data_IF_048767566265
#
_entry.id   IF_048767566265
#
_cell.length_a   1.000
_cell.length_b   1.000
_cell.length_c   1.000
_cell.angle_alpha   90.00
_cell.angle_beta   90.00
_cell.angle_gamma   90.00
#
_symmetry.space_group_name_H-M   'P 1'
#
loop_
_entity.id
_entity.type
_entity.pdbx_description
1 polymer ?
#
# COMPACT_ATOMS: atom_id res chain seq x y z
N UNK A 1 -1.96 20.21 -0.31
CA UNK A 1 -3.65 20.03 0.37
C UNK A 1 -3.70 18.88 0.08
N UNK A 2 -4.23 17.72 0.51
CA UNK A 2 -4.31 16.25 -0.22
C UNK A 2 -5.51 15.56 0.97
N UNK A 3 -6.46 16.41 0.99
CA UNK A 3 -7.75 15.83 1.41
C UNK A 3 -8.67 14.50 0.39
N UNK A 4 -8.57 13.02 0.72
CA UNK A 4 -9.04 12.17 -0.11
C UNK A 4 -10.23 11.58 0.95
N UNK A 5 -10.35 12.26 1.76
CA UNK A 5 -12.26 12.37 2.70
C UNK A 5 -11.89 13.25 3.17
N UNK A 6 -13.21 13.67 3.70
CA UNK A 6 -13.92 14.81 3.71
C UNK A 6 -14.28 14.53 5.60
N UNK A 7 -14.15 13.84 6.19
CA UNK A 7 -14.39 13.74 7.74
C UNK A 7 -13.40 12.92 8.25
N UNK A 8 -11.62 12.19 7.36
CA UNK A 8 -11.12 11.58 8.14
C UNK A 8 -9.28 12.68 8.93
N UNK A 9 -10.01 14.14 8.95
CA UNK A 9 -8.79 14.44 9.34
C UNK A 9 -9.01 15.04 11.42
N UNK A 10 -10.47 14.63 11.83
CA UNK A 10 -10.61 14.23 13.23
C UNK A 10 -10.59 13.34 13.90
N UNK A 11 -10.14 12.15 13.30
CA UNK A 11 -10.35 11.22 13.92
C UNK A 11 -9.50 10.32 13.68
N UNK A 12 -8.20 10.45 13.17
CA UNK A 12 -7.04 9.93 12.28
C UNK A 12 -7.44 9.24 11.73
N UNK A 13 -8.37 9.27 10.36
CA UNK A 13 -8.52 8.45 9.30
C UNK A 13 -9.65 7.35 9.80
N UNK A 14 -10.20 7.06 11.26
CA UNK A 14 -11.09 6.35 11.29
C UNK A 14 -12.28 6.82 10.78
N UNK A 15 -13.03 7.77 10.60
CA UNK A 15 -14.17 8.23 9.71
C UNK A 15 -13.95 7.69 8.08
N UNK A 16 -13.07 8.16 7.81
CA UNK A 16 -12.27 7.66 6.39
C UNK A 16 -13.33 5.84 6.11
N UNK A 17 -12.87 5.45 6.82
CA UNK A 17 -13.07 4.17 6.77
C UNK A 17 -14.80 4.11 6.56
N UNK A 18 -15.48 4.71 7.53
CA UNK A 18 -16.85 4.70 7.20
C UNK A 18 -17.27 5.27 6.01
N UNK A 19 -16.80 6.57 5.79
CA UNK A 19 -17.21 7.09 4.57
C UNK A 19 -17.02 6.10 3.04
N UNK A 20 -15.99 5.80 3.52
CA UNK A 20 -15.74 4.49 1.96
C UNK A 20 -16.89 3.55 2.11
N UNK A 21 -16.96 3.05 3.22
CA UNK A 21 -17.86 2.25 3.17
C UNK A 21 -19.58 2.40 2.83
N UNK A 22 -19.64 3.64 3.10
CA UNK A 22 -21.20 4.32 2.62
C UNK A 22 -21.16 4.55 1.45
N UNK A 23 -20.32 5.41 0.64
CA UNK A 23 -19.82 4.99 -1.09
C UNK A 23 -19.90 3.91 -1.60
N UNK A 24 -19.18 2.62 -0.95
CA UNK A 24 -19.55 1.15 -1.45
C UNK A 24 -21.13 1.03 -1.69
N UNK A 25 -21.58 1.27 -0.51
CA UNK A 25 -23.20 0.89 -0.57
C UNK A 25 -24.47 1.59 -0.94
N UNK A 26 -23.83 3.00 -1.10
CA UNK A 26 -24.63 3.46 -2.44
C UNK A 26 -24.21 3.54 -3.99
N UNK A 27 -22.78 2.84 -4.49
CA UNK A 27 -22.89 2.37 -4.98
C UNK A 27 -23.73 1.32 -5.92
N UNK A 28 -23.34 -0.20 -4.84
CA UNK A 28 -24.04 -1.09 -5.09
C UNK A 28 -25.73 -0.73 -4.86
N UNK A 29 -26.44 -0.01 -4.55
CA UNK A 29 -28.14 0.42 -4.37
C UNK A 29 -28.34 0.90 -5.55
N UNK A 30 -27.17 1.46 -6.69
CA UNK A 30 -27.52 1.73 -7.86
C UNK A 30 -26.90 0.66 -8.87
N UNK A 31 -26.81 -0.54 -8.35
CA UNK A 31 -26.28 -1.28 -9.70
C UNK A 31 -24.58 -1.15 -10.37
N UNK A 32 -23.69 -0.10 -9.26
CA UNK A 32 -22.58 0.10 -9.76
C UNK A 32 -21.77 -0.45 -8.88
N UNK A 33 -20.39 -1.75 -9.61
CA UNK A 33 -19.22 -2.03 -9.07
C UNK A 33 -18.35 -1.54 -8.99
N UNK A 34 -17.59 -1.64 -7.49
CA UNK A 34 -16.28 -0.87 -7.36
C UNK A 34 -15.29 -1.56 -7.26
N UNK A 35 -14.21 -1.31 -7.96
CA UNK A 35 -12.72 -2.31 -8.27
C UNK A 35 -11.92 -1.00 -8.22
N UNK A 36 -11.12 -1.71 -7.06
CA UNK A 36 -9.91 -1.08 -6.70
C UNK A 36 -8.84 -1.03 -7.14
N UNK A 37 -7.95 -0.08 -7.55
CA UNK A 37 -6.47 0.12 -8.04
C UNK A 37 -5.56 -0.04 -6.98
N UNK A 38 -4.39 -1.00 -7.05
CA UNK A 38 -3.66 -1.35 -6.21
C UNK A 38 -2.72 -1.67 -6.60
N UNK A 39 -1.65 -1.01 -5.80
CA UNK A 39 0.08 -0.99 -6.10
C UNK A 39 0.48 -1.40 -4.92
N UNK A 40 0.58 -3.17 -5.87
CA UNK A 40 1.76 -4.31 -4.77
C UNK A 40 3.23 -4.10 -5.10
N UNK A 41 3.45 -3.35 -6.18
CA UNK A 41 4.92 -3.81 -6.90
C UNK A 41 6.44 -2.75 -6.41
N UNK A 42 5.72 -1.79 -5.52
CA UNK A 42 6.48 -0.54 -5.19
C UNK A 42 5.75 -0.02 -3.80
N UNK A 43 6.60 0.78 -2.86
CA UNK A 43 5.89 1.24 -1.92
C UNK A 43 6.49 3.34 -1.87
N UNK A 44 5.64 3.69 -1.21
CA UNK A 44 6.24 5.03 -0.69
C UNK A 44 8.24 5.24 -0.29
N UNK A 45 8.48 4.36 0.40
CA UNK A 45 9.53 4.25 1.08
C UNK A 45 10.59 4.54 0.48
N UNK A 46 10.64 4.55 -1.55
CA UNK A 46 11.57 4.76 -2.12
C UNK A 46 12.75 4.29 -2.23
N UNK A 47 14.21 4.22 -2.94
CA UNK A 47 15.25 3.86 -2.70
C UNK A 47 15.68 4.39 -1.18
N UNK A 48 17.34 3.70 -1.12
CA UNK A 48 18.07 3.80 0.09
C UNK A 48 18.34 5.63 0.68
N UNK A 49 18.16 6.56 -0.31
CA UNK A 49 17.74 7.89 0.11
C UNK A 49 16.19 8.24 0.40
N UNK A 50 15.39 7.48 0.53
CA UNK A 50 13.75 7.45 0.68
C UNK A 50 13.52 7.69 2.25
N UNK A 51 12.75 7.76 2.97
CA UNK A 51 12.37 7.65 4.29
C UNK A 51 11.91 6.72 4.74
N UNK A 52 12.33 6.13 5.65
CA UNK A 52 12.18 4.65 6.53
C UNK A 52 10.74 4.91 7.00
N UNK A 53 9.74 4.46 6.94
CA UNK A 53 8.34 4.57 7.37
C UNK A 53 7.70 3.47 8.34
N UNK A 54 7.83 2.38 7.41
CA UNK A 54 6.99 1.14 7.33
C UNK A 54 8.28 -0.67 7.47
N UNK A 55 8.35 -1.00 5.83
CA UNK A 55 8.40 -1.84 5.94
C UNK A 55 10.18 -1.88 5.80
N UNK A 56 10.93 -1.21 5.72
CA UNK A 56 12.14 -0.97 5.59
C UNK A 56 12.88 -1.06 7.11
N UNK A 57 11.83 -0.62 7.60
CA UNK A 57 12.53 -0.12 9.56
C UNK A 57 12.01 -2.02 10.28
N UNK A 58 11.10 -2.39 9.36
CA UNK A 58 10.43 -3.08 10.16
C UNK A 58 11.54 -5.09 9.83
N UNK A 59 11.75 -4.82 8.49
CA UNK A 59 12.70 -6.13 7.99
C UNK A 59 12.74 -5.22 6.20
N UNK A 60 13.78 -4.91 6.32
CA UNK A 60 13.97 -4.47 5.07
C UNK A 60 14.57 -5.78 3.85
N UNK A 61 14.91 -6.81 4.25
CA UNK A 61 15.44 -7.59 3.21
C UNK A 61 14.62 -8.33 3.12
N UNK A 62 13.54 -8.76 3.95
CA UNK A 62 12.11 -9.58 3.73
C UNK A 62 11.06 -8.79 2.69
N UNK A 63 11.21 -7.50 2.69
CA UNK A 63 9.64 -6.81 2.36
C UNK A 63 9.86 -6.24 0.65
N UNK A 64 11.79 -6.00 0.74
CA UNK A 64 12.31 -5.79 -0.30
C UNK A 64 12.88 -6.68 -1.29
N UNK A 65 12.96 -6.63 -2.74
CA UNK A 65 13.90 -7.37 -3.63
C UNK A 65 15.59 -6.33 -3.49
N UNK A 66 16.73 -6.69 -3.05
CA UNK A 66 17.85 -6.39 -3.04
C UNK A 66 18.46 -7.15 -3.44
N UNK A 67 19.61 -6.54 -4.23
CA UNK A 67 20.61 -7.09 -4.76
C UNK A 67 21.59 -7.27 -3.51
N UNK A 68 22.66 -8.76 -4.02
CA UNK A 68 23.88 -9.04 -3.01
C UNK A 68 24.16 -7.93 -1.65
N UNK A 69 24.39 -6.57 -2.77
CA UNK A 69 25.14 -5.75 -1.63
C UNK A 69 24.02 -4.24 -0.89
N UNK A 70 23.25 -4.80 -1.07
CA UNK A 70 22.16 -4.30 -0.59
C UNK A 70 21.31 -3.41 -1.13
N UNK A 71 21.54 -2.89 -2.61
CA UNK A 71 20.82 -2.18 -3.53
C UNK A 71 19.52 -2.44 -3.89
N UNK A 72 18.29 -1.41 -4.16
CA UNK A 72 17.15 -1.76 -4.17
C UNK A 72 16.97 -2.09 -5.45
N UNK A 73 16.36 -3.24 -5.98
CA UNK A 73 16.10 -3.17 -7.79
C UNK A 73 14.86 -2.89 -7.46
N UNK A 74 14.97 -2.10 -8.79
CA UNK A 74 13.94 -1.21 -9.76
C UNK A 74 13.29 -1.19 -11.06
N UNK A 75 12.55 -2.40 -10.53
CA UNK A 75 11.37 -2.76 -11.94
C UNK A 75 10.50 -2.20 -11.87
N UNK A 76 10.17 -1.88 -11.00
CA UNK A 76 8.78 -0.91 -10.58
C UNK A 76 8.73 0.72 -11.63
N UNK A 77 10.33 1.26 -11.34
CA UNK A 77 10.88 2.77 -11.64
C UNK A 77 10.44 3.74 -11.05
N UNK A 78 9.79 3.66 -9.55
CA UNK A 78 9.71 4.08 -8.44
C UNK A 78 10.61 4.39 -7.41
N UNK A 79 11.79 3.39 -7.62
CA UNK A 79 12.75 3.34 -6.51
C UNK A 79 13.10 2.22 -5.87
N UNK A 80 11.91 1.21 -5.64
CA UNK A 80 12.00 -0.13 -4.83
C UNK A 80 11.14 -0.80 -5.68
N UNK A 81 11.38 -2.35 -5.26
CA UNK A 81 10.11 -3.02 -5.66
C UNK A 81 9.62 -4.20 -4.77
N UNK A 82 8.89 -4.16 -4.57
CA UNK A 82 8.16 -4.92 -3.99
C UNK A 82 8.72 -6.66 -3.61
N UNK A 83 8.91 -7.18 -2.61
CA UNK A 83 9.55 -8.99 -2.51
C UNK A 83 7.95 -9.60 -2.67
N UNK A 84 7.17 -9.17 -3.71
CA UNK A 84 6.07 -9.99 -3.54
C UNK A 84 6.29 -11.58 -3.56
N UNK A 85 7.32 -12.49 -4.01
CA UNK A 85 7.16 -13.46 -3.88
C UNK A 85 7.57 -14.89 -2.26
N UNK A 86 7.95 -13.49 -1.82
CA UNK A 86 8.36 -13.99 -0.48
C UNK A 86 7.04 -14.33 0.66
N UNK A 87 7.06 -15.67 0.73
CA UNK A 87 6.44 -15.81 1.61
C UNK A 87 5.49 -15.45 2.63
N UNK A 88 6.51 -14.09 3.28
CA UNK A 88 5.64 -13.09 4.44
C UNK A 88 5.17 -12.30 3.76
N UNK A 89 5.49 -11.61 2.56
CA UNK A 89 4.77 -10.65 1.86
C UNK A 89 3.81 -10.98 0.84
N UNK A 90 3.67 -12.13 0.35
CA UNK A 90 2.61 -13.16 -0.39
C UNK A 90 1.50 -13.46 0.90
N UNK A 91 1.90 -13.60 2.03
CA UNK A 91 0.67 -13.74 3.16
C UNK A 91 0.30 -12.29 2.90
N UNK A 92 0.64 -11.27 3.35
CA UNK A 92 0.54 -9.93 3.60
C UNK A 92 -0.19 -9.17 2.48
N UNK A 93 0.23 -10.00 0.97
CA UNK A 93 -0.99 -9.54 -0.17
C UNK A 93 -2.16 -10.43 -0.01
N UNK A 94 -2.28 -11.37 0.55
CA UNK A 94 -3.20 -11.94 0.04
C UNK A 94 -4.04 -12.07 1.35
N UNK A 95 -3.84 -11.49 2.47
CA UNK A 95 -4.72 -10.59 3.59
C UNK A 95 -5.10 -9.42 3.63
N UNK A 96 -4.56 -8.70 2.46
CA UNK A 96 -5.06 -7.48 2.50
C UNK A 96 -5.99 -7.61 1.38
N UNK A 97 -5.97 -8.10 0.18
CA UNK A 97 -7.15 -8.54 -0.54
C UNK A 97 -8.67 -9.01 0.26
N UNK A 98 -8.31 -9.74 1.16
CA UNK A 98 -9.67 -10.12 1.79
C UNK A 98 -10.34 -9.51 2.69
#
# INVERSE_FOLDING_TARGET
>A
MIRYSSSGIRSCGRDAINEFKYLVKEAHKRGIEVIMDVVFNHTAEGNEKGLSLSFRGVDNCVYYMLAPKGEYYNYSGCGNTFNCNHPVVRQFILDYLR
#
